data_IF_012328207440
#
_entry.id   IF_012328207440
#
_cell.length_a   1.000
_cell.length_b   1.000
_cell.length_c   1.000
_cell.angle_alpha   90.00
_cell.angle_beta   90.00
_cell.angle_gamma   90.00
#
_symmetry.space_group_name_H-M   'P 1'
#
loop_
_entity.id
_entity.type
_entity.pdbx_description
1 polymer ?
#
# COMPACT_ATOMS: atom_id res chain seq x y z
N UNK A 1 -38.56 -9.73 -61.67
CA UNK A 1 -37.63 -9.71 -60.97
C UNK A 1 -37.03 -8.56 -59.95
N UNK A 2 -38.00 -9.17 -58.74
CA UNK A 2 -37.98 -8.19 -57.76
C UNK A 2 -36.72 -8.19 -56.30
N UNK A 3 -36.37 -7.02 -56.25
CA UNK A 3 -35.86 -6.53 -54.86
C UNK A 3 -34.32 -7.37 -54.75
N UNK A 4 -33.31 -6.40 -55.04
CA UNK A 4 -32.17 -5.94 -54.13
C UNK A 4 -32.43 -5.55 -52.52
N UNK A 5 -31.66 -6.76 -52.12
CA UNK A 5 -31.69 -6.21 -50.39
C UNK A 5 -30.53 -5.61 -50.66
N UNK A 6 -30.26 -4.32 -49.93
CA UNK A 6 -29.20 -3.37 -49.61
C UNK A 6 -29.53 -3.31 -47.86
N UNK A 7 -29.47 -4.02 -46.87
CA UNK A 7 -29.20 -3.90 -45.06
C UNK A 7 -28.46 -5.15 -44.96
N UNK A 8 -27.64 -4.75 -44.09
CA UNK A 8 -26.70 -3.23 -43.28
C UNK A 8 -25.93 -2.98 -42.82
N UNK A 9 -24.83 -2.25 -43.48
CA UNK A 9 -23.52 -2.17 -42.63
C UNK A 9 -23.69 -2.37 -41.16
N UNK A 10 -23.35 -2.55 -40.02
CA UNK A 10 -23.48 -2.36 -38.89
C UNK A 10 -22.37 -1.07 -38.62
N UNK A 11 -23.46 -0.02 -38.83
CA UNK A 11 -23.17 1.20 -38.58
C UNK A 11 -23.51 1.67 -37.29
N UNK A 12 -22.36 1.79 -36.37
CA UNK A 12 -22.96 3.19 -34.96
C UNK A 12 -22.86 1.73 -33.85
N UNK A 13 -22.24 1.29 -33.09
CA UNK A 13 -22.24 1.59 -31.65
C UNK A 13 -23.08 2.41 -31.20
N UNK A 14 -24.11 2.05 -30.68
CA UNK A 14 -25.33 3.33 -30.15
C UNK A 14 -24.77 3.82 -29.45
N UNK A 15 -24.73 5.32 -29.09
CA UNK A 15 -24.08 6.41 -27.97
C UNK A 15 -24.21 5.92 -26.68
N UNK A 16 -25.23 5.03 -26.36
CA UNK A 16 -25.39 4.34 -25.24
C UNK A 16 -24.64 3.45 -24.77
N UNK A 17 -24.53 2.68 -26.21
CA UNK A 17 -23.09 1.76 -25.78
C UNK A 17 -21.85 2.23 -25.42
N UNK A 18 -21.54 3.13 -26.02
CA UNK A 18 -20.37 4.19 -26.28
C UNK A 18 -20.11 4.47 -24.13
N UNK A 19 -21.42 5.22 -23.86
CA UNK A 19 -21.34 5.70 -22.30
C UNK A 19 -21.28 4.52 -21.83
N UNK A 20 -22.16 3.66 -22.01
CA UNK A 20 -21.88 2.32 -20.89
C UNK A 20 -20.38 1.74 -20.69
N UNK A 21 -19.69 1.69 -21.92
CA UNK A 21 -18.12 1.25 -22.09
C UNK A 21 -17.29 2.28 -21.18
N UNK A 22 -17.91 3.12 -21.77
CA UNK A 22 -16.70 4.66 -21.01
C UNK A 22 -16.87 4.38 -18.85
N UNK A 23 -17.98 4.10 -18.82
CA UNK A 23 -18.23 4.52 -17.37
C UNK A 23 -17.94 2.80 -16.66
N UNK A 24 -17.80 1.83 -17.89
CA UNK A 24 -16.81 0.39 -17.38
C UNK A 24 -15.87 0.06 -17.05
N UNK A 25 -14.98 0.83 -17.82
CA UNK A 25 -13.62 1.86 -18.32
C UNK A 25 -13.17 2.50 -17.37
N UNK A 26 -14.20 3.56 -16.30
CA UNK A 26 -13.78 4.58 -15.50
C UNK A 26 -13.98 3.71 -14.23
N UNK A 27 -14.90 2.73 -14.34
CA UNK A 27 -15.02 2.45 -12.88
C UNK A 27 -13.87 1.25 -12.52
N UNK A 28 -13.35 0.31 -13.70
CA UNK A 28 -12.36 -0.31 -13.53
C UNK A 28 -10.69 0.38 -13.22
N UNK A 29 -11.03 1.73 -13.79
CA UNK A 29 -9.71 2.31 -13.64
C UNK A 29 -9.28 2.50 -11.91
N UNK A 30 -10.42 2.92 -11.98
CA UNK A 30 -10.91 3.93 -10.14
C UNK A 30 -10.43 2.16 -9.06
N UNK A 31 -10.25 0.93 -9.45
CA UNK A 31 -9.95 0.16 -9.07
C UNK A 31 -9.29 -0.60 -8.63
N UNK A 32 -8.28 -0.21 -10.36
CA UNK A 32 -6.91 -0.76 -10.10
C UNK A 32 -6.22 0.10 -9.83
N UNK A 33 -6.34 1.65 -9.45
CA UNK A 33 -5.64 2.61 -8.80
C UNK A 33 -6.10 2.53 -7.42
N UNK A 34 -6.98 2.20 -6.55
CA UNK A 34 -7.11 2.02 -5.56
C UNK A 34 -6.87 0.76 -4.81
N UNK A 35 -6.22 -0.50 -5.74
CA UNK A 35 -5.59 -1.60 -5.13
C UNK A 35 -4.38 -1.31 -5.44
N UNK A 36 -3.82 -0.70 -6.21
CA UNK A 36 -2.13 0.02 -6.46
C UNK A 36 -2.24 0.53 -5.55
N UNK A 37 -2.85 1.86 -4.72
CA UNK A 37 -2.99 2.59 -3.64
C UNK A 37 -2.64 1.57 -2.24
N UNK A 38 -3.47 0.86 -2.21
CA UNK A 38 -3.62 -0.46 -1.07
C UNK A 38 -2.36 -1.22 -1.09
N UNK A 39 -1.75 -1.67 -2.63
CA UNK A 39 -0.65 -2.31 -2.17
C UNK A 39 0.68 -1.66 -2.19
N UNK A 40 0.49 -0.37 -2.40
CA UNK A 40 1.57 0.62 -1.88
C UNK A 40 1.90 0.79 -0.81
N UNK A 41 0.73 1.10 -0.09
CA UNK A 41 0.71 0.84 1.68
C UNK A 41 1.17 -0.11 2.51
N UNK A 42 0.65 -1.18 1.83
CA UNK A 42 1.02 -2.34 2.81
C UNK A 42 2.25 -2.12 2.40
N UNK A 43 2.94 -2.42 1.21
CA UNK A 43 4.50 -2.48 0.97
C UNK A 43 4.92 -1.86 1.70
N UNK A 44 4.80 -0.45 2.40
CA UNK A 44 5.40 0.40 3.07
C UNK A 44 5.45 0.52 4.88
N UNK A 45 4.33 -0.39 5.12
CA UNK A 45 4.09 -0.58 6.44
C UNK A 45 5.08 -1.85 6.41
N UNK A 46 4.57 -2.92 5.70
CA UNK A 46 5.89 -4.11 6.59
C UNK A 46 6.89 -3.34 5.95
N UNK A 47 7.69 -2.84 5.46
CA UNK A 47 9.25 -1.90 5.58
C UNK A 47 9.50 -1.20 6.70
N UNK A 48 8.53 -0.70 7.49
CA UNK A 48 8.53 -0.03 8.65
C UNK A 48 8.50 -1.42 9.59
N UNK A 49 8.07 -2.78 9.56
CA UNK A 49 7.72 -3.48 10.00
C UNK A 49 8.81 -4.50 10.97
N UNK A 50 9.33 -4.71 9.45
CA UNK A 50 10.60 -5.53 9.28
C UNK A 50 11.98 -4.37 10.08
N UNK A 51 12.47 -3.62 9.53
CA UNK A 51 13.26 -2.87 10.36
C UNK A 51 13.00 -2.28 11.63
N UNK A 52 12.08 -2.53 12.17
CA UNK A 52 11.20 -2.50 13.70
C UNK A 52 12.01 -3.58 14.50
N UNK A 53 11.44 -4.77 13.93
CA UNK A 53 12.10 -6.38 14.60
C UNK A 53 13.36 -6.28 14.37
N UNK A 54 14.10 -5.91 13.29
CA UNK A 54 15.22 -6.06 12.95
C UNK A 54 16.16 -5.22 13.76
N UNK A 55 16.29 -4.00 14.40
CA UNK A 55 16.01 -3.66 15.32
C UNK A 55 16.06 -3.47 16.78
N UNK A 56 15.00 -4.48 17.21
CA UNK A 56 14.51 -5.27 18.58
C UNK A 56 15.91 -6.01 18.54
N UNK A 57 15.66 -6.89 17.33
CA UNK A 57 16.13 -8.19 17.75
C UNK A 57 18.14 -7.69 17.46
N UNK A 58 18.23 -6.61 17.03
CA UNK A 58 20.20 -6.22 17.58
C UNK A 58 20.36 -5.32 18.62
N UNK A 59 19.00 -4.68 19.05
CA UNK A 59 19.44 -3.77 20.28
C UNK A 59 18.87 -4.44 21.33
N UNK A 60 18.18 -5.36 21.49
CA UNK A 60 17.49 -5.85 22.80
C UNK A 60 17.84 -7.26 23.02
N UNK A 61 18.08 -8.26 22.15
CA UNK A 61 18.58 -9.13 22.52
C UNK A 61 19.79 -9.70 21.94
N UNK A 62 20.68 -9.10 20.86
CA UNK A 62 22.04 -9.29 20.66
C UNK A 62 23.10 -8.19 21.20
N UNK A 63 22.64 -7.18 21.71
CA UNK A 63 23.23 -5.62 21.73
C UNK A 63 24.19 -5.63 20.73
N UNK A 64 24.28 -5.98 19.80
CA UNK A 64 25.25 -5.46 18.41
C UNK A 64 24.82 -4.42 17.97
N UNK A 65 25.86 -3.55 18.58
CA UNK A 65 25.85 -1.67 18.39
C UNK A 65 25.94 -1.72 16.63
N UNK A 66 27.16 -2.40 16.51
CA UNK A 66 27.24 -1.87 14.63
C UNK A 66 26.05 -2.33 13.67
N UNK A 67 25.40 -3.87 14.28
CA UNK A 67 23.97 -4.05 13.38
C UNK A 67 23.64 -2.44 13.77
N UNK A 68 22.82 -2.35 14.85
CA UNK A 68 21.74 -1.34 15.10
C UNK A 68 22.54 -0.01 14.45
N UNK A 69 23.21 0.49 14.68
CA UNK A 69 23.90 1.70 13.69
C UNK A 69 23.74 1.22 12.10
N UNK A 70 24.07 0.36 11.43
CA UNK A 70 23.58 0.08 9.93
C UNK A 70 22.20 0.22 9.64
N UNK A 71 21.31 -0.80 11.14
CA UNK A 71 19.62 -0.50 10.88
C UNK A 71 19.35 0.99 10.60
N UNK A 72 19.74 2.03 11.53
CA UNK A 72 19.17 3.49 11.82
C UNK A 72 20.10 4.43 10.57
N UNK A 73 20.89 3.23 10.03
CA UNK A 73 21.39 4.32 8.90
C UNK A 73 20.38 3.76 7.22
N UNK A 74 19.91 3.05 7.56
CA UNK A 74 19.36 2.00 6.70
C UNK A 74 17.81 3.00 6.40
N UNK A 75 17.39 3.30 7.32
CA UNK A 75 16.13 4.06 7.72
C UNK A 75 16.33 5.56 7.60
N UNK A 76 17.58 6.04 7.58
CA UNK A 76 17.99 7.59 7.08
C UNK A 76 17.98 7.29 5.58
N UNK A 77 18.69 6.20 5.21
CA UNK A 77 18.85 6.35 3.37
C UNK A 77 17.55 5.80 2.65
N UNK A 78 16.29 4.73 3.24
CA UNK A 78 15.36 4.66 2.67
C UNK A 78 14.46 5.79 2.54
N UNK A 79 14.75 6.51 3.62
CA UNK A 79 13.71 8.06 3.98
C UNK A 79 12.57 7.58 4.73
N UNK A 80 12.72 6.90 5.51
CA UNK A 80 11.92 6.38 6.53
C UNK A 80 11.37 7.25 8.06
N UNK A 81 10.38 7.19 8.15
CA UNK A 81 10.03 8.09 9.38
C UNK A 81 10.56 7.41 10.60
N UNK A 82 11.54 8.16 10.99
CA UNK A 82 11.44 7.73 12.29
C UNK A 82 11.16 7.58 13.25
N UNK A 83 10.11 8.84 13.63
CA UNK A 83 9.30 8.89 14.82
C UNK A 83 8.13 7.30 14.88
N UNK A 84 7.72 6.89 13.58
CA UNK A 84 6.64 5.82 13.44
C UNK A 84 7.57 4.34 13.94
N UNK A 85 9.17 4.75 13.59
CA UNK A 85 9.75 3.30 13.69
C UNK A 85 9.88 3.41 15.18
N UNK A 86 10.54 4.40 15.86
CA UNK A 86 10.71 4.45 17.38
C UNK A 86 9.38 4.10 18.22
N UNK A 87 7.65 5.09 17.55
CA UNK A 87 6.85 4.12 18.08
C UNK A 87 6.81 2.74 18.18
N UNK A 88 6.98 2.03 17.40
CA UNK A 88 6.68 0.54 17.35
C UNK A 88 8.03 -0.05 17.91
N UNK A 89 9.06 0.61 18.26
CA UNK A 89 10.43 0.11 19.13
C UNK A 89 9.70 -0.23 20.55
N UNK A 90 8.97 1.16 21.25
CA UNK A 90 8.87 1.47 22.68
C UNK A 90 7.36 1.03 22.84
N UNK A 91 6.21 1.51 21.93
CA UNK A 91 4.79 1.01 22.28
C UNK A 91 4.35 -0.41 21.68
N UNK A 92 4.87 -0.90 20.87
CA UNK A 92 4.84 -2.49 20.40
C UNK A 92 5.72 -3.56 21.64
N UNK A 93 4.48 -4.46 22.62
CA UNK A 93 4.89 -5.12 23.41
C UNK A 93 5.03 -6.33 22.91
N UNK A 94 4.78 -6.80 21.75
CA UNK A 94 5.42 -7.97 21.11
C UNK A 94 5.48 -7.79 19.10
N UNK A 95 6.84 -7.76 18.89
CA UNK A 95 6.83 -7.56 17.72
C UNK A 95 7.17 -8.93 16.89
N UNK A 96 6.55 -9.62 17.25
CA UNK A 96 6.04 -11.24 16.52
C UNK A 96 4.07 -11.11 16.37
N UNK A 97 3.48 -10.60 17.08
CA UNK A 97 2.23 -10.25 16.60
C UNK A 97 1.90 -9.24 15.51
N UNK A 98 1.83 -9.66 14.61
CA UNK A 98 1.24 -9.15 13.52
C UNK A 98 0.39 -8.00 13.88
N UNK A 99 -0.75 -8.33 14.69
CA UNK A 99 -2.21 -7.09 14.74
C UNK A 99 -1.68 -6.44 15.83
N UNK A 100 -0.95 -6.72 16.89
CA UNK A 100 -0.64 -5.84 17.98
C UNK A 100 0.53 -4.74 17.19
N UNK A 101 1.33 -5.33 15.91
CA UNK A 101 2.27 -4.19 15.47
C UNK A 101 1.41 -3.28 14.59
N UNK A 102 0.47 -3.95 13.85
CA UNK A 102 -0.60 -2.85 13.13
C UNK A 102 -1.87 -2.18 14.27
N UNK A 103 -2.02 -2.66 15.20
CA UNK A 103 -2.79 -1.77 16.33
C UNK A 103 -1.78 -0.17 16.56
N UNK A 104 -0.44 -0.67 17.30
CA UNK A 104 0.40 0.34 17.73
C UNK A 104 0.90 1.31 16.24
N UNK A 105 0.61 0.66 15.26
CA UNK A 105 1.04 1.78 13.81
C UNK A 105 -0.30 2.75 13.22
N UNK A 106 -1.44 2.00 13.57
CA UNK A 106 -2.78 2.49 13.58
C UNK A 106 -3.03 3.78 14.10
N UNK A 107 -2.63 3.63 15.55
CA UNK A 107 -2.41 4.52 16.10
C UNK A 107 -1.52 5.71 16.67
N UNK A 108 -0.42 5.54 16.04
CA UNK A 108 0.50 6.52 15.74
C UNK A 108 -0.19 7.28 14.44
N UNK A 109 -0.50 6.74 13.40
CA UNK A 109 -0.89 7.63 11.83
C UNK A 109 -1.81 8.25 12.22
N UNK A 110 -3.21 7.74 13.12
CA UNK A 110 -4.35 8.69 13.42
C UNK A 110 -3.86 9.93 14.60
N UNK A 111 -2.83 9.69 15.42
CA UNK A 111 -1.98 10.96 15.73
C UNK A 111 -1.62 11.87 15.19
N UNK A 112 -1.10 11.51 14.06
CA UNK A 112 -0.21 12.66 13.05
C UNK A 112 -1.24 12.72 11.76
N UNK A 113 -2.77 12.97 11.53
CA UNK A 113 -3.57 13.19 10.87
C UNK A 113 -4.72 14.25 11.20
N UNK A 114 -4.34 14.41 13.09
CA UNK A 114 -5.11 15.24 13.34
C UNK A 114 -4.23 16.79 13.57
#
# INVERSE_FOLDING_TARGET
>A
MKDQQVDAIPSGLSEEQVSQKLLSDQKLLNETVLAGEECRARNDRQTYFCIARELVEAQFVLADQELTRRLWQEVGDRNLEIGRIINLLYRCSSHEDESEMVEVDDAFLELTLS
#
